data_IF_402345633387
#
_entry.id   IF_402345633387
#
_cell.length_a   1.000
_cell.length_b   1.000
_cell.length_c   1.000
_cell.angle_alpha   90.00
_cell.angle_beta   90.00
_cell.angle_gamma   90.00
#
_symmetry.space_group_name_H-M   'P 1'
#
loop_
_entity.id
_entity.type
_entity.pdbx_description
1 polymer ?
#
# COMPACT_ATOMS: atom_id res chain seq x y z
N UNK A 1 65.49 -66.03 -8.02
CA UNK A 1 64.12 -66.35 -6.76
C UNK A 1 64.11 -65.17 -6.15
N UNK A 2 63.40 -64.25 -6.62
CA UNK A 2 63.48 -62.81 -5.97
C UNK A 2 61.38 -63.39 -5.33
N UNK A 3 61.44 -63.53 -4.09
CA UNK A 3 59.88 -63.08 -3.90
C UNK A 3 59.56 -62.12 -3.18
N UNK A 4 58.55 -61.51 -3.13
CA UNK A 4 57.89 -60.69 -3.43
C UNK A 4 56.51 -60.54 -2.51
N UNK A 5 56.93 -60.05 -1.47
CA UNK A 5 56.13 -59.50 -0.36
C UNK A 5 54.96 -58.56 -0.45
N UNK A 6 53.86 -58.75 -0.71
CA UNK A 6 52.56 -58.05 -0.59
C UNK A 6 52.27 -57.16 0.56
N UNK A 7 52.57 -56.15 1.31
CA UNK A 7 51.94 -55.74 2.44
C UNK A 7 50.69 -55.38 2.00
N UNK A 8 49.22 -55.40 2.61
CA UNK A 8 48.27 -55.40 2.00
C UNK A 8 47.60 -54.27 3.25
N UNK A 9 47.61 -53.03 2.90
CA UNK A 9 47.09 -51.87 3.74
C UNK A 9 45.84 -51.91 3.91
N UNK A 10 44.92 -52.63 4.60
CA UNK A 10 43.43 -52.42 4.90
C UNK A 10 42.89 -50.67 5.35
N UNK A 11 42.32 -50.08 4.53
CA UNK A 11 41.86 -48.53 4.99
C UNK A 11 40.17 -48.69 5.72
N UNK A 12 40.11 -48.89 6.90
CA UNK A 12 38.88 -48.40 7.76
C UNK A 12 38.36 -47.50 7.27
N UNK A 13 37.12 -47.04 6.73
CA UNK A 13 36.41 -46.35 6.18
C UNK A 13 35.70 -46.06 7.57
N UNK A 14 35.78 -45.27 8.24
CA UNK A 14 34.78 -44.79 9.54
C UNK A 14 33.82 -43.78 8.55
N UNK A 15 32.36 -44.37 8.67
CA UNK A 15 31.49 -43.44 7.31
C UNK A 15 30.45 -43.21 9.15
N UNK A 16 30.81 -41.93 8.78
CA UNK A 16 30.34 -40.72 10.08
C UNK A 16 29.26 -40.27 9.03
N UNK A 17 27.46 -41.35 10.08
CA UNK A 17 26.41 -41.16 9.86
C UNK A 17 26.36 -39.64 10.18
N UNK A 18 26.16 -38.21 9.48
CA UNK A 18 25.56 -37.11 10.43
C UNK A 18 24.01 -37.45 9.96
N UNK A 19 23.51 -37.69 10.99
CA UNK A 19 21.82 -37.39 11.51
C UNK A 19 21.90 -36.07 11.50
N UNK A 20 20.80 -35.73 10.32
CA UNK A 20 20.33 -34.77 10.30
C UNK A 20 19.17 -34.68 11.61
N UNK A 21 19.42 -33.49 12.21
CA UNK A 21 18.85 -33.46 13.67
C UNK A 21 17.53 -32.75 12.84
N UNK A 22 16.24 -33.25 12.31
CA UNK A 22 15.34 -32.36 12.19
C UNK A 22 14.71 -31.54 13.67
N UNK A 23 14.71 -30.34 13.48
CA UNK A 23 14.71 -28.97 14.29
C UNK A 23 13.38 -29.35 14.70
N UNK A 24 13.32 -29.94 15.90
CA UNK A 24 11.78 -30.02 16.50
C UNK A 24 10.94 -28.81 16.25
N UNK A 25 10.15 -28.93 15.88
CA UNK A 25 9.03 -27.88 15.43
C UNK A 25 8.47 -27.42 16.51
N UNK A 26 8.81 -25.84 17.19
CA UNK A 26 8.82 -25.87 18.14
C UNK A 26 6.62 -25.68 18.43
N UNK A 27 6.45 -26.20 19.14
CA UNK A 27 4.70 -26.39 19.76
C UNK A 27 4.31 -24.80 19.30
N UNK A 28 3.58 -24.67 18.20
CA UNK A 28 2.70 -23.44 18.12
C UNK A 28 2.48 -23.00 19.65
N UNK A 29 1.57 -23.65 20.56
CA UNK A 29 0.95 -23.06 21.70
C UNK A 29 1.84 -22.78 23.03
N UNK A 30 3.26 -23.21 22.56
CA UNK A 30 4.35 -22.06 23.61
C UNK A 30 4.06 -21.05 23.48
N UNK A 31 3.88 -20.43 21.97
CA UNK A 31 3.92 -19.15 21.97
C UNK A 31 2.55 -18.09 22.65
N UNK A 32 1.32 -18.92 23.22
CA UNK A 32 0.19 -18.25 23.31
C UNK A 32 0.58 -17.59 25.09
N UNK A 33 1.87 -17.96 25.59
CA UNK A 33 2.17 -17.52 27.03
C UNK A 33 3.47 -16.83 26.44
N UNK A 34 4.21 -16.66 25.48
CA UNK A 34 4.93 -15.25 25.25
C UNK A 34 4.74 -14.06 26.27
N UNK A 35 5.51 -13.71 27.42
CA UNK A 35 5.21 -11.92 27.35
C UNK A 35 6.00 -10.95 26.47
N UNK A 36 5.38 -10.30 26.34
CA UNK A 36 5.85 -8.89 25.52
C UNK A 36 5.35 -7.60 26.04
N UNK A 37 6.08 -6.66 26.30
CA UNK A 37 5.62 -5.40 26.93
C UNK A 37 4.35 -4.82 25.86
N UNK A 38 3.42 -4.33 26.45
CA UNK A 38 1.97 -3.87 26.21
C UNK A 38 1.70 -4.87 25.01
N UNK A 39 1.67 -5.98 24.83
CA UNK A 39 1.51 -6.47 24.14
C UNK A 39 0.50 -8.30 24.84
N UNK A 40 -0.66 -8.28 24.06
CA UNK A 40 -1.43 -10.05 24.66
C UNK A 40 -1.47 -10.83 23.14
N UNK A 41 -1.07 -11.71 23.45
CA UNK A 41 -0.91 -13.14 22.33
C UNK A 41 -2.54 -13.72 23.15
N UNK A 42 -3.48 -13.13 21.74
CA UNK A 42 -4.65 -13.63 22.06
C UNK A 42 -5.28 -15.20 21.61
N UNK A 43 -3.86 -15.67 20.41
CA UNK A 43 -3.91 -16.96 20.82
C UNK A 43 -2.58 -17.58 19.30
N UNK A 44 -2.56 -19.25 19.66
CA UNK A 44 -1.00 -19.48 19.02
C UNK A 44 -1.45 -20.63 18.38
N UNK A 45 -2.45 -20.84 17.26
CA UNK A 45 -2.88 -22.43 16.87
C UNK A 45 -2.48 -22.50 15.41
N UNK A 46 -2.10 -24.09 15.18
CA UNK A 46 -2.02 -24.74 14.19
C UNK A 46 -2.61 -24.52 13.11
N UNK A 47 -2.87 -24.43 11.96
CA UNK A 47 -3.44 -24.20 10.31
C UNK A 47 -2.93 -25.11 9.85
N UNK A 48 -3.92 -26.18 9.71
CA UNK A 48 -3.35 -27.14 8.29
C UNK A 48 -3.50 -26.90 6.93
N UNK A 49 -3.02 -27.77 5.90
CA UNK A 49 -3.23 -27.16 4.18
C UNK A 49 -4.57 -27.58 4.31
N UNK A 50 -4.73 -26.50 3.25
CA UNK A 50 -6.71 -26.51 2.68
C UNK A 50 -7.50 -24.89 2.89
N UNK A 51 -8.53 -25.20 2.80
CA UNK A 51 -9.23 -23.97 3.44
C UNK A 51 -9.39 -23.53 3.98
N UNK A 52 -8.81 -22.08 4.35
CA UNK A 52 -8.53 -21.76 5.40
C UNK A 52 -9.76 -20.37 5.35
N UNK A 53 -10.76 -20.29 6.45
CA UNK A 53 -12.00 -19.75 6.18
C UNK A 53 -11.19 -18.04 7.19
N UNK A 54 -11.08 -17.03 6.32
CA UNK A 54 -11.08 -15.68 6.67
C UNK A 54 -11.80 -15.22 7.55
N UNK A 55 -11.52 -14.37 8.72
CA UNK A 55 -12.65 -13.71 9.75
C UNK A 55 -13.92 -13.19 8.68
N UNK A 56 -13.84 -12.53 7.55
CA UNK A 56 -14.90 -12.17 6.81
C UNK A 56 -16.00 -13.70 6.10
N UNK A 57 -15.35 -14.58 6.53
CA UNK A 57 -15.90 -15.65 5.76
C UNK A 57 -15.68 -16.29 4.53
N UNK A 58 -14.68 -15.53 3.66
CA UNK A 58 -14.34 -15.90 2.79
C UNK A 58 -13.26 -17.09 2.45
N UNK A 59 -12.79 -18.06 2.13
CA UNK A 59 -11.94 -19.03 1.96
C UNK A 59 -10.72 -18.35 1.10
N UNK A 60 -9.59 -18.92 2.06
CA UNK A 60 -8.09 -18.91 1.37
C UNK A 60 -7.60 -20.11 0.91
N UNK A 61 -6.75 -20.49 -0.08
CA UNK A 61 -5.78 -21.76 -0.06
C UNK A 61 -4.63 -21.64 0.71
N UNK A 62 -4.75 -22.52 1.66
CA UNK A 62 -3.35 -22.65 2.44
C UNK A 62 -2.83 -23.83 1.57
N UNK A 63 -1.19 -23.41 1.28
CA UNK A 63 -1.01 -24.81 0.75
C UNK A 63 0.45 -25.87 1.72
N UNK A 64 0.75 -24.89 2.76
CA UNK A 64 1.29 -24.66 3.85
C UNK A 64 1.26 -25.32 5.50
N UNK A 65 1.53 -26.35 6.54
CA UNK A 65 1.03 -25.81 7.77
C UNK A 65 1.72 -25.12 8.31
N UNK A 66 0.92 -23.99 8.57
CA UNK A 66 1.63 -22.75 9.66
C UNK A 66 1.38 -22.95 10.95
N UNK A 67 1.53 -22.35 11.78
CA UNK A 67 1.10 -21.73 13.26
C UNK A 67 0.92 -20.52 13.09
N UNK A 68 -0.41 -20.10 13.20
CA UNK A 68 -0.90 -18.66 13.47
C UNK A 68 -1.55 -18.36 14.67
N UNK A 69 -0.44 -17.20 14.85
CA UNK A 69 -0.35 -16.16 16.31
C UNK A 69 -0.47 -14.90 15.79
N UNK A 70 -2.22 -15.01 16.54
CA UNK A 70 -2.99 -13.45 16.84
C UNK A 70 -2.63 -13.05 18.22
N UNK A 71 -2.53 -11.78 18.04
CA UNK A 71 -2.29 -10.70 18.77
C UNK A 71 -2.76 -9.24 19.12
N UNK A 72 -2.87 -8.43 19.80
CA UNK A 72 -2.75 -6.90 20.66
C UNK A 72 -2.09 -6.27 21.08
N UNK A 73 -1.47 -4.94 20.29
CA UNK A 73 -0.68 -4.49 21.30
C UNK A 73 -1.25 -3.35 21.08
N UNK A 74 -1.21 -2.52 22.74
CA UNK A 74 -1.28 -1.33 23.00
C UNK A 74 -0.09 -0.04 23.33
N UNK A 75 0.60 0.61 22.12
CA UNK A 75 1.40 1.28 22.44
C UNK A 75 1.53 2.45 23.45
N UNK A 76 -0.23 2.85 23.15
CA UNK A 76 -0.71 3.97 24.28
C UNK A 76 -2.08 3.49 24.51
N UNK A 77 -2.40 4.44 25.99
CA UNK A 77 -3.62 3.96 26.04
C UNK A 77 -4.92 3.69 25.15
N UNK A 78 -4.90 4.78 24.24
CA UNK A 78 -5.65 4.47 22.85
C UNK A 78 -5.28 3.49 21.65
N UNK A 79 -4.51 2.99 21.95
CA UNK A 79 -4.52 2.06 20.78
C UNK A 79 -4.52 0.59 21.28
N UNK A 80 -4.95 -0.27 19.99
CA UNK A 80 -5.47 -1.49 20.21
C UNK A 80 -5.02 -1.88 18.46
N UNK A 81 -4.03 -2.01 18.13
CA UNK A 81 -3.37 -2.81 17.18
C UNK A 81 -3.27 -4.49 17.43
N UNK A 82 -4.39 -5.04 16.17
CA UNK A 82 -4.59 -6.03 16.01
C UNK A 82 -3.53 -6.64 15.47
N UNK A 83 -2.54 -7.83 15.36
CA UNK A 83 -1.58 -8.22 14.33
C UNK A 83 -1.88 -9.55 13.86
N UNK A 84 -1.58 -10.05 12.68
CA UNK A 84 -1.28 -11.87 13.03
C UNK A 84 0.23 -12.04 12.37
N UNK A 85 0.58 -12.58 12.65
CA UNK A 85 2.01 -13.85 12.65
C UNK A 85 1.98 -15.21 12.33
N UNK A 86 2.16 -15.68 10.89
CA UNK A 86 2.02 -16.56 10.41
C UNK A 86 3.25 -17.44 10.24
N UNK A 87 3.66 -18.36 10.94
CA UNK A 87 5.10 -18.99 10.82
C UNK A 87 4.99 -20.01 10.04
N UNK A 88 5.51 -20.35 9.13
CA UNK A 88 5.77 -21.82 8.46
C UNK A 88 6.14 -22.98 9.34
N UNK A 89 5.18 -23.73 9.14
CA UNK A 89 5.78 -24.88 10.41
C UNK A 89 7.10 -26.14 9.48
N UNK A 90 7.52 -25.92 8.23
CA UNK A 90 8.25 -26.87 7.66
C UNK A 90 8.73 -25.41 6.69
N UNK A 91 10.04 -25.65 6.04
CA UNK A 91 11.20 -25.38 5.20
C UNK A 91 10.72 -23.93 5.32
N UNK A 92 10.93 -22.98 6.29
CA UNK A 92 11.17 -21.74 6.35
C UNK A 92 12.52 -21.17 5.73
N UNK A 93 12.04 -20.51 5.18
CA UNK A 93 13.31 -19.81 4.60
C UNK A 93 14.65 -18.57 4.99
N UNK A 94 13.89 -18.89 7.01
CA UNK A 94 14.73 -17.88 7.55
C UNK A 94 14.41 -16.33 7.27
N UNK A 95 13.25 -15.90 6.82
CA UNK A 95 13.11 -14.98 6.64
C UNK A 95 11.81 -14.07 6.97
N UNK A 96 11.52 -12.84 7.41
CA UNK A 96 10.13 -12.66 7.56
C UNK A 96 10.01 -11.26 6.32
N UNK A 97 9.02 -11.65 6.21
CA UNK A 97 7.87 -10.69 5.21
C UNK A 97 6.73 -9.96 5.96
N UNK A 98 6.56 -8.72 5.37
CA UNK A 98 5.68 -7.75 6.13
C UNK A 98 4.71 -7.57 5.50
N UNK A 99 3.57 -7.33 5.31
CA UNK A 99 2.78 -6.43 4.32
C UNK A 99 1.80 -5.24 4.65
N UNK A 100 1.54 -4.34 4.33
CA UNK A 100 0.70 -2.96 4.75
C UNK A 100 -0.42 -3.39 3.72
N UNK A 101 -1.55 -2.43 4.36
CA UNK A 101 -2.88 -2.26 3.92
C UNK A 101 -2.98 -0.81 2.78
N UNK A 102 -4.32 -1.28 2.31
CA UNK A 102 -4.55 -0.53 1.12
C UNK A 102 -5.10 0.88 1.75
N UNK A 103 -6.01 1.89 0.79
CA UNK A 103 -7.44 2.56 1.37
C UNK A 103 -6.81 3.50 3.14
N UNK A 104 -7.64 3.08 4.15
CA UNK A 104 -7.39 3.88 5.34
C UNK A 104 -7.00 2.87 6.19
N UNK A 105 -6.56 1.71 5.78
CA UNK A 105 -6.45 0.43 6.38
C UNK A 105 -7.95 -0.55 7.21
N UNK A 106 -7.50 0.01 8.40
CA UNK A 106 -8.98 -1.09 9.12
C UNK A 106 -8.93 -2.69 8.69
N UNK A 107 -8.26 -3.21 8.31
CA UNK A 107 -8.35 -4.44 8.22
C UNK A 107 -7.08 -5.43 7.97
N UNK A 108 -7.18 -7.11 8.85
CA UNK A 108 -5.85 -7.27 8.21
C UNK A 108 -5.59 -8.12 6.74
N UNK A 109 -4.26 -7.88 6.13
CA UNK A 109 -3.75 -7.81 4.89
C UNK A 109 -3.69 -9.80 4.67
N UNK A 110 -4.86 -9.86 4.84
CA UNK A 110 -4.58 -11.64 4.37
C UNK A 110 -4.17 -12.19 2.97
N UNK A 111 -4.20 -11.26 2.38
CA UNK A 111 -3.78 -11.96 1.18
C UNK A 111 -1.94 -11.65 0.87
N UNK A 112 -1.31 -10.72 1.66
CA UNK A 112 -0.46 -10.53 1.91
C UNK A 112 0.52 -11.73 2.65
N UNK A 113 -0.17 -11.65 3.69
CA UNK A 113 0.32 -13.00 5.04
C UNK A 113 0.60 -14.17 3.58
N UNK A 114 -0.83 -14.34 2.58
CA UNK A 114 -0.66 -15.85 2.05
C UNK A 114 0.60 -15.78 0.51
N UNK A 115 0.40 -14.50 0.19
CA UNK A 115 1.79 -14.94 -0.45
C UNK A 115 3.08 -15.08 0.50
N UNK A 116 3.44 -14.46 1.65
CA UNK A 116 4.63 -14.42 1.81
C UNK A 116 4.55 -16.05 2.79
N UNK A 117 3.94 -16.67 3.33
CA UNK A 117 3.44 -18.34 3.61
C UNK A 117 3.82 -19.03 2.51
N UNK A 118 3.10 -18.67 1.20
CA UNK A 118 3.30 -19.09 0.16
C UNK A 118 4.56 -19.23 -0.07
N UNK A 119 6.10 -18.47 -0.26
CA UNK A 119 7.29 -18.77 -0.23
C UNK A 119 8.16 -18.97 0.59
N UNK A 120 7.33 -19.39 1.93
CA UNK A 120 8.20 -20.03 2.60
C UNK A 120 8.88 -18.97 3.90
N UNK A 121 8.62 -17.64 3.50
CA UNK A 121 8.46 -16.42 4.74
C UNK A 121 7.53 -16.67 6.09
N UNK A 122 8.06 -16.37 7.17
CA UNK A 122 7.36 -15.90 8.48
C UNK A 122 6.54 -14.69 7.77
N UNK A 123 5.29 -14.76 8.16
CA UNK A 123 4.65 -13.59 7.53
C UNK A 123 4.00 -12.56 8.36
N UNK A 124 3.61 -11.32 8.38
CA UNK A 124 3.38 -10.38 9.52
C UNK A 124 2.21 -9.38 9.03
N UNK A 125 1.33 -8.71 9.35
CA UNK A 125 0.32 -8.17 9.01
C UNK A 125 -0.23 -7.33 10.45
N UNK A 126 -0.65 -6.34 10.05
CA UNK A 126 -2.16 -5.39 11.02
C UNK A 126 -2.85 -5.18 10.29
N UNK A 127 -4.30 -4.42 11.37
CA UNK A 127 -5.20 -3.59 10.72
C UNK A 127 -5.30 -2.15 11.16
N UNK A 128 -4.04 -2.14 11.85
CA UNK A 128 -3.19 -0.23 11.90
C UNK A 128 -4.10 0.02 13.11
N UNK A 129 -4.66 -0.90 13.98
CA UNK A 129 -5.13 -0.28 15.39
C UNK A 129 -6.60 0.18 15.50
N UNK A 130 -7.56 0.04 14.28
CA UNK A 130 -8.89 -0.07 14.13
C UNK A 130 -9.31 -0.97 13.04
N UNK A 131 -11.18 -0.95 13.10
CA UNK A 131 -11.72 -1.94 11.87
C UNK A 131 -12.42 -1.26 11.38
N UNK A 132 -12.43 -0.70 10.24
CA UNK A 132 -13.54 0.16 9.44
C UNK A 132 -13.21 -0.19 7.82
N UNK A 133 -14.65 0.30 6.83
CA UNK A 133 -14.36 0.36 5.58
C UNK A 133 -13.43 1.01 4.83
N UNK A 134 -12.72 0.99 3.50
CA UNK A 134 -12.10 1.42 2.90
C UNK A 134 -11.75 2.96 3.16
N UNK A 135 -12.90 3.79 3.04
CA UNK A 135 -12.82 5.22 2.91
C UNK A 135 -13.70 6.02 4.13
N UNK A 136 -14.17 4.75 5.64
CA UNK A 136 -14.31 5.27 6.48
C UNK A 136 -13.43 5.85 7.53
N UNK A 137 -13.28 7.12 7.85
CA UNK A 137 -12.58 7.86 9.13
C UNK A 137 -13.18 8.24 10.14
N UNK A 138 -13.95 7.55 10.61
CA UNK A 138 -14.89 8.00 11.89
C UNK A 138 -14.28 7.69 13.16
N UNK A 139 -13.63 6.62 12.86
CA UNK A 139 -12.65 5.68 13.68
C UNK A 139 -11.74 6.79 14.57
N UNK A 140 -11.34 7.86 13.75
CA UNK A 140 -10.05 8.65 13.81
C UNK A 140 -10.88 9.81 15.01
N UNK A 141 -12.26 9.92 15.02
CA UNK A 141 -12.71 10.82 15.73
C UNK A 141 -12.50 10.95 17.12
N UNK A 142 -11.81 11.70 17.97
CA UNK A 142 -11.52 11.81 19.74
C UNK A 142 -10.40 10.80 19.34
N UNK A 143 -9.84 10.45 18.56
CA UNK A 143 -8.56 9.54 19.14
C UNK A 143 -7.37 9.50 18.07
N UNK A 144 -6.81 10.46 18.56
CA UNK A 144 -5.65 10.93 17.99
C UNK A 144 -4.58 10.00 18.06
N UNK A 145 -4.54 9.05 19.37
CA UNK A 145 -3.42 7.77 18.75
C UNK A 145 -3.30 7.04 18.12
N UNK A 146 -4.97 6.86 17.49
CA UNK A 146 -5.02 5.91 16.12
C UNK A 146 -4.53 6.49 15.08
N UNK A 147 -4.68 7.57 14.82
CA UNK A 147 -4.48 8.74 13.86
C UNK A 147 -3.11 8.17 13.48
N UNK A 148 -2.17 8.65 15.00
CA UNK A 148 -0.68 8.08 14.82
C UNK A 148 -0.15 6.30 14.59
N UNK A 149 -1.26 5.27 14.41
CA UNK A 149 -0.87 3.77 14.70
C UNK A 149 -1.39 3.64 13.30
N UNK A 150 -2.20 4.13 12.51
CA UNK A 150 -2.42 4.59 11.14
C UNK A 150 -1.55 5.14 9.96
N UNK A 151 -0.87 6.10 10.85
CA UNK A 151 -0.07 6.81 10.27
C UNK A 151 1.29 6.37 10.07
N UNK A 152 2.17 5.37 10.80
CA UNK A 152 3.39 5.01 11.22
C UNK A 152 3.70 4.16 12.05
N UNK A 153 2.90 4.23 13.50
CA UNK A 153 3.85 3.13 14.36
C UNK A 153 3.12 1.88 14.41
N UNK A 154 2.24 1.43 13.96
CA UNK A 154 1.18 0.27 13.80
C UNK A 154 2.60 -0.70 13.19
N UNK A 155 3.01 -0.83 12.17
CA UNK A 155 3.47 -1.67 11.11
C UNK A 155 4.80 -1.33 12.10
N UNK A 156 5.99 -0.52 12.72
CA UNK A 156 6.56 -0.72 13.25
C UNK A 156 6.68 -1.62 14.38
N UNK A 157 5.47 -1.13 15.48
CA UNK A 157 5.33 -2.35 16.48
C UNK A 157 4.98 -3.21 16.25
N UNK A 158 4.28 -4.04 15.18
CA UNK A 158 4.05 -5.37 15.07
C UNK A 158 5.46 -5.92 14.16
N UNK A 159 6.04 -4.80 13.95
CA UNK A 159 7.23 -5.54 13.28
C UNK A 159 8.49 -5.88 14.15
N UNK A 160 8.47 -5.06 15.61
CA UNK A 160 9.30 -5.63 16.30
C UNK A 160 8.89 -7.04 17.51
N UNK A 161 7.57 -6.90 17.61
CA UNK A 161 7.09 -8.29 17.86
C UNK A 161 6.79 -9.43 17.20
N UNK A 162 6.91 -9.07 15.94
CA UNK A 162 6.82 -10.46 14.91
C UNK A 162 8.16 -10.85 14.84
N UNK A 163 9.29 -10.46 14.74
CA UNK A 163 10.54 -10.53 15.13
C UNK A 163 11.01 -11.25 16.28
N UNK A 164 10.10 -11.15 17.62
CA UNK A 164 10.28 -11.59 18.75
C UNK A 164 9.73 -13.07 18.46
N UNK A 165 8.91 -13.16 17.92
CA UNK A 165 7.72 -14.40 17.81
C UNK A 165 8.40 -15.36 16.83
N UNK A 166 8.81 -15.09 15.89
CA UNK A 166 9.49 -15.46 15.08
C UNK A 166 11.04 -16.15 15.62
N UNK A 167 11.49 -15.35 16.68
CA UNK A 167 12.89 -15.63 17.63
C UNK A 167 12.64 -16.77 18.30
N UNK A 168 11.61 -17.11 18.81
CA UNK A 168 10.84 -17.93 19.75
C UNK A 168 10.65 -18.90 19.59
N UNK A 169 9.73 -19.20 18.38
CA UNK A 169 9.09 -19.98 17.49
C UNK A 169 10.14 -21.00 16.67
N UNK A 170 11.25 -19.99 16.26
CA UNK A 170 12.24 -20.77 15.19
C UNK A 170 13.85 -21.23 15.56
N UNK A 171 13.51 -20.40 17.84
CA UNK A 171 14.77 -20.36 18.37
C UNK A 171 15.99 -19.45 17.40
N UNK A 172 15.74 -18.46 16.55
CA UNK A 172 16.68 -17.41 15.74
C UNK A 172 16.10 -16.77 15.19
N UNK A 173 16.88 -15.63 15.00
CA UNK A 173 16.33 -14.18 14.85
C UNK A 173 16.00 -14.63 12.97
N UNK A 174 15.25 -13.60 12.16
CA UNK A 174 14.67 -13.69 10.99
C UNK A 174 16.66 -12.97 9.75
N UNK A 175 17.02 -13.55 9.32
CA UNK A 175 18.69 -13.39 8.75
C UNK A 175 17.77 -12.24 8.06
N UNK A 176 16.88 -12.17 7.32
CA UNK A 176 16.20 -10.77 6.74
C UNK A 176 14.70 -10.89 6.95
N UNK A 177 14.62 -9.00 7.20
CA UNK A 177 13.10 -8.79 7.08
C UNK A 177 13.04 -8.17 5.58
N UNK A 178 11.67 -8.11 4.93
CA UNK A 178 11.17 -7.55 3.97
C UNK A 178 10.00 -7.15 4.25
N UNK A 179 9.72 -5.26 3.67
CA UNK A 179 8.23 -5.39 3.80
C UNK A 179 7.72 -5.00 2.24
N UNK A 180 6.53 -5.44 1.33
CA UNK A 180 5.89 -5.30 0.40
C UNK A 180 4.64 -4.96 0.51
N UNK A 181 4.28 -3.33 -0.25
CA UNK A 181 3.00 -3.66 -0.58
C UNK A 181 2.53 -2.00 -1.10
N UNK A 182 1.68 -2.13 -1.80
CA UNK A 182 0.80 -0.86 -2.76
C UNK A 182 0.27 0.00 -1.98
N UNK A 183 -0.16 1.39 -2.71
CA UNK A 183 -0.88 2.31 -2.72
C UNK A 183 -0.63 2.95 -0.65
N UNK A 184 -1.50 2.66 0.29
CA UNK A 184 -1.25 3.35 1.38
C UNK A 184 -0.13 2.77 1.86
N UNK A 185 -0.41 1.24 1.78
CA UNK A 185 1.33 0.42 2.17
C UNK A 185 2.32 0.46 1.48
N UNK A 186 2.31 1.11 0.35
CA UNK A 186 3.10 1.69 -0.89
C UNK A 186 3.89 3.00 0.63
N UNK A 187 3.05 3.91 1.11
CA UNK A 187 3.12 4.82 1.93
C UNK A 187 4.10 4.17 3.34
N UNK A 188 3.54 3.33 3.92
CA UNK A 188 3.53 2.36 5.02
C UNK A 188 5.05 1.97 5.09
N UNK A 189 5.36 1.23 3.57
CA UNK A 189 6.76 1.19 3.44
C UNK A 189 7.81 2.36 3.59
N UNK A 190 7.21 3.17 3.20
CA UNK A 190 8.18 4.37 2.62
C UNK A 190 8.45 4.94 4.36
N UNK A 191 7.22 4.85 5.49
CA UNK A 191 7.46 5.24 6.71
C UNK A 191 8.52 4.83 7.22
N UNK A 192 8.72 3.07 7.43
CA UNK A 192 9.30 2.36 7.80
C UNK A 192 11.12 2.91 7.11
N UNK A 193 11.25 3.15 6.29
CA UNK A 193 12.61 3.12 5.06
C UNK A 193 13.39 4.52 6.10
N UNK A 194 11.98 5.83 6.35
CA UNK A 194 12.37 6.98 6.75
C UNK A 194 12.74 6.83 8.44
N UNK A 195 11.72 6.48 9.43
CA UNK A 195 11.36 6.45 10.28
C UNK A 195 12.32 5.68 11.27
N UNK A 196 11.97 4.18 10.99
CA UNK A 196 12.45 2.94 11.47
C UNK A 196 13.33 2.24 10.64
N UNK A 197 14.48 2.82 9.89
CA UNK A 197 15.30 2.28 9.05
C UNK A 197 16.24 0.86 9.43
N UNK A 198 15.81 0.24 10.75
CA UNK A 198 16.15 -1.29 10.85
C UNK A 198 15.60 -2.19 11.05
N UNK A 199 14.28 -1.80 10.95
CA UNK A 199 12.71 -2.87 10.88
C UNK A 199 13.12 -3.39 9.56
N UNK A 200 13.58 -2.87 8.21
CA UNK A 200 13.79 -4.09 7.41
C UNK A 200 14.99 -3.45 6.54
N UNK A 201 14.95 -4.99 5.83
CA UNK A 201 16.23 -4.92 4.72
C UNK A 201 16.34 -4.49 3.66
N UNK A 202 14.75 -5.02 2.92
CA UNK A 202 14.19 -4.51 2.01
C UNK A 202 13.08 -4.37 1.87
N UNK A 203 12.59 -2.90 1.39
CA UNK A 203 11.19 -2.69 0.97
C UNK A 203 10.82 -2.37 -0.49
N UNK A 204 9.86 -2.77 -0.86
CA UNK A 204 8.89 -3.23 -2.37
C UNK A 204 7.81 -1.77 -2.19
N UNK A 205 8.09 -0.59 -2.34
CA UNK A 205 6.65 0.17 -2.42
C UNK A 205 6.01 0.45 -3.70
N UNK A 206 4.83 -0.16 -3.86
CA UNK A 206 4.47 0.43 -5.36
C UNK A 206 3.25 1.10 -4.85
N UNK A 207 3.10 2.38 -6.29
CA UNK A 207 2.43 3.12 -5.88
C UNK A 207 1.93 3.82 -4.47
N UNK A 208 2.90 4.43 -3.75
CA UNK A 208 3.02 4.80 -2.57
C UNK A 208 1.81 6.03 -2.54
N UNK A 209 1.04 6.33 -1.91
CA UNK A 209 0.24 7.68 -1.34
C UNK A 209 1.35 8.18 -0.55
N UNK A 210 2.11 8.61 -1.05
CA UNK A 210 3.50 9.08 0.16
C UNK A 210 3.12 10.51 0.43
N UNK A 211 2.00 11.40 0.03
CA UNK A 211 1.57 12.33 0.23
C UNK A 211 0.41 12.64 0.43
N UNK A 212 -0.25 11.93 1.34
CA UNK A 212 -1.79 11.28 1.82
C UNK A 212 -2.27 12.68 1.60
N UNK A 213 -2.06 13.88 2.44
CA UNK A 213 -2.65 15.34 2.48
C UNK A 213 -3.11 15.67 1.29
N UNK A 214 -2.08 15.82 0.16
CA UNK A 214 -2.15 16.39 -0.95
C UNK A 214 -2.78 15.64 -2.01
N UNK A 215 -2.36 14.33 -2.21
CA UNK A 215 -3.17 13.15 -2.64
C UNK A 215 -4.88 13.51 -2.50
N UNK A 216 -5.87 13.42 -1.33
CA UNK A 216 -6.76 13.28 -0.46
C UNK A 216 -7.42 14.91 -1.17
N UNK A 217 -6.60 15.56 -1.11
CA UNK A 217 -6.66 17.05 -1.64
C UNK A 217 -7.51 16.93 -3.06
N UNK A 218 -6.18 16.41 -3.78
CA UNK A 218 -6.34 16.52 -4.98
C UNK A 218 -7.82 15.64 -5.55
N UNK A 219 -8.58 15.00 -4.51
CA UNK A 219 -9.23 13.87 -5.08
C UNK A 219 -10.56 15.04 -4.62
N UNK A 220 -10.37 15.86 -3.44
CA UNK A 220 -11.61 16.80 -2.67
C UNK A 220 -11.81 18.30 -3.91
N UNK A 221 -10.69 18.43 -4.24
CA UNK A 221 -10.46 19.17 -5.41
C UNK A 221 -11.61 19.09 -6.79
N UNK A 222 -10.68 17.83 -7.51
CA UNK A 222 -11.81 17.75 -8.51
C UNK A 222 -12.88 17.11 -8.31
N UNK A 223 -13.27 16.12 -7.15
CA UNK A 223 -14.63 15.83 -6.89
C UNK A 223 -15.87 17.01 -6.70
N UNK A 224 -15.37 17.92 -5.57
CA UNK A 224 -15.75 19.10 -4.93
C UNK A 224 -15.99 20.41 -5.79
N UNK A 225 -14.80 20.65 -6.47
CA UNK A 225 -14.70 21.99 -7.30
C UNK A 225 -14.71 21.61 -8.85
N UNK A 226 -14.11 20.64 -9.50
CA UNK A 226 -14.29 20.36 -10.74
C UNK A 226 -15.70 19.88 -11.44
N UNK A 227 -15.83 18.88 -10.66
CA UNK A 227 -17.33 17.91 -11.00
C UNK A 227 -18.10 18.37 -10.21
N UNK A 228 -17.94 19.33 -9.13
CA UNK A 228 -19.12 19.46 -8.25
C UNK A 228 -20.32 20.23 -9.18
N UNK A 229 -20.39 20.92 -9.73
CA UNK A 229 -21.47 21.14 -11.04
C UNK A 229 -21.72 20.29 -11.70
N UNK A 230 -23.13 20.11 -11.83
CA UNK A 230 -23.31 18.76 -12.64
C UNK A 230 -23.46 19.31 -14.02
N UNK A 231 -23.34 20.64 -14.69
CA UNK A 231 -23.01 20.62 -16.19
C UNK A 231 -21.31 20.35 -16.21
N UNK A 232 -21.06 20.41 -15.24
CA UNK A 232 -19.26 19.51 -15.38
C UNK A 232 -18.84 18.26 -15.13
N UNK A 233 -20.00 17.48 -14.90
CA UNK A 233 -19.90 16.26 -14.41
C UNK A 233 -19.24 15.00 -15.98
N UNK A 234 -18.55 14.36 -15.65
CA UNK A 234 -18.27 13.43 -16.78
C UNK A 234 -18.62 12.13 -16.95
N UNK A 235 -19.48 11.69 -17.65
CA UNK A 235 -20.03 10.63 -17.54
C UNK A 235 -19.33 9.50 -17.94
N UNK A 236 -18.99 8.18 -17.76
CA UNK A 236 -18.24 7.35 -17.73
C UNK A 236 -18.84 7.13 -19.20
N UNK A 237 -19.61 7.19 -19.98
CA UNK A 237 -19.97 6.81 -20.82
C UNK A 237 -19.19 7.76 -22.23
N UNK A 238 -18.44 8.65 -21.45
CA UNK A 238 -17.82 9.44 -22.63
C UNK A 238 -15.92 9.26 -22.55
N UNK A 239 -15.32 8.26 -21.24
CA UNK A 239 -14.49 7.55 -21.66
C UNK A 239 -14.04 7.54 -22.93
N UNK A 240 -14.55 6.52 -23.45
CA UNK A 240 -13.87 5.61 -24.92
C UNK A 240 -13.51 6.87 -25.86
N UNK A 241 -14.20 7.78 -25.86
CA UNK A 241 -14.23 9.09 -26.08
C UNK A 241 -12.54 9.71 -26.02
N UNK A 242 -12.91 9.94 -25.23
CA UNK A 242 -11.49 11.06 -24.08
C UNK A 242 -10.00 10.06 -24.70
N UNK A 243 -10.13 8.82 -24.36
CA UNK A 243 -9.09 7.76 -24.52
C UNK A 243 -8.20 7.34 -25.89
N UNK A 244 -9.73 7.36 -26.86
CA UNK A 244 -9.59 6.82 -28.30
C UNK A 244 -8.72 8.53 -28.64
N UNK A 245 -8.84 9.71 -28.35
CA UNK A 245 -8.31 11.09 -28.59
C UNK A 245 -6.68 11.17 -28.20
N UNK A 246 -6.70 10.39 -26.84
CA UNK A 246 -5.29 10.30 -26.24
C UNK A 246 -4.48 9.05 -26.99
N UNK A 247 -4.82 8.29 -26.91
CA UNK A 247 -4.03 7.40 -28.09
C UNK A 247 -3.93 8.10 -29.59
N UNK A 248 -4.64 8.75 -29.95
CA UNK A 248 -4.69 9.34 -31.80
C UNK A 248 -3.18 10.73 -31.41
N UNK A 249 -3.44 10.62 -30.11
CA UNK A 249 -2.40 12.14 -30.18
C UNK A 249 -0.99 11.44 -29.52
N UNK A 250 -1.11 10.43 -29.41
CA UNK A 250 0.19 9.95 -28.50
C UNK A 250 0.81 8.58 -28.41
N UNK A 251 -0.19 7.63 -28.87
CA UNK A 251 0.53 6.06 -28.75
C UNK A 251 1.47 6.41 -29.58
N UNK A 252 2.02 6.66 -30.54
CA UNK A 252 3.16 6.17 -31.70
C UNK A 252 4.29 6.82 -31.17
N UNK A 253 4.27 8.03 -30.06
CA UNK A 253 5.61 8.49 -29.54
C UNK A 253 6.59 7.85 -29.55
N UNK A 254 6.38 6.65 -28.83
CA UNK A 254 7.59 5.68 -28.75
C UNK A 254 8.12 4.87 -29.65
N UNK A 255 7.40 5.15 -31.13
CA UNK A 255 7.31 3.95 -32.14
C UNK A 255 6.56 3.21 -32.78
N UNK A 256 5.89 2.59 -32.10
CA UNK A 256 4.90 1.78 -31.84
C UNK A 256 3.36 2.28 -31.50
N UNK A 257 2.40 1.54 -32.23
CA UNK A 257 1.23 1.42 -32.15
C UNK A 257 0.38 0.67 -31.50
N UNK A 258 0.55 0.56 -29.94
CA UNK A 258 -0.06 -0.91 -29.87
C UNK A 258 -1.26 -0.27 -28.32
N UNK A 259 -2.10 1.01 -28.61
CA UNK A 259 -2.78 1.07 -27.40
C UNK A 259 -2.04 1.91 -26.50
N UNK A 260 -1.13 1.69 -26.13
CA UNK A 260 -0.03 1.95 -25.15
C UNK A 260 0.36 3.37 -25.10
N UNK A 261 0.69 4.09 -24.48
CA UNK A 261 1.39 5.26 -23.86
C UNK A 261 2.70 5.00 -23.35
N UNK A 262 3.55 4.88 -23.62
CA UNK A 262 4.62 4.27 -22.93
C UNK A 262 5.56 5.14 -21.82
N UNK A 263 5.28 6.64 -22.43
CA UNK A 263 5.55 7.57 -21.63
C UNK A 263 4.71 8.86 -21.49
N UNK A 264 3.49 8.82 -20.89
CA UNK A 264 2.49 9.90 -20.83
C UNK A 264 3.17 11.42 -20.61
N UNK A 265 4.18 11.50 -20.05
CA UNK A 265 4.64 12.87 -19.79
C UNK A 265 5.42 13.76 -20.78
N UNK A 266 5.69 12.54 -22.27
CA UNK A 266 5.81 13.05 -23.44
C UNK A 266 4.78 13.30 -24.32
N UNK A 267 3.33 13.03 -23.67
CA UNK A 267 2.24 13.11 -24.34
C UNK A 267 1.28 14.60 -24.19
N UNK A 268 1.20 15.50 -25.08
CA UNK A 268 0.60 16.68 -25.29
C UNK A 268 -0.73 17.19 -26.29
N UNK A 269 -1.55 16.13 -25.48
CA UNK A 269 -3.11 16.25 -25.32
C UNK A 269 -3.53 17.38 -25.90
N UNK A 270 -4.16 18.13 -26.97
CA UNK A 270 -5.64 19.14 -26.92
C UNK A 270 -6.43 18.19 -26.91
N UNK A 271 -7.30 18.22 -26.02
CA UNK A 271 -9.11 17.90 -25.53
C UNK A 271 -9.74 18.60 -26.57
N UNK A 272 -9.77 19.61 -27.38
CA UNK A 272 -10.93 21.05 -27.72
C UNK A 272 -11.31 20.51 -29.23
N UNK A 273 -10.74 19.45 -29.93
CA UNK A 273 -11.48 18.54 -31.14
C UNK A 273 -12.67 17.79 -30.14
N UNK A 274 -12.55 17.23 -29.16
CA UNK A 274 -13.93 16.74 -28.46
C UNK A 274 -15.19 17.80 -28.33
N UNK A 275 -14.56 19.37 -28.32
CA UNK A 275 -16.23 19.86 -28.02
C UNK A 275 -17.20 19.40 -28.90
N UNK A 276 -18.12 19.42 -28.38
CA UNK A 276 -19.53 19.39 -29.29
C UNK A 276 -19.97 20.15 -30.28
N UNK A 277 -20.03 20.02 -31.46
CA UNK A 277 -20.26 21.17 -32.50
C UNK A 277 -21.73 21.03 -32.68
N UNK A 278 -22.88 20.27 -32.01
CA UNK A 278 -24.31 20.06 -32.07
C UNK A 278 -24.72 19.45 -31.04
N UNK A 279 -25.60 18.82 -31.05
CA UNK A 279 -26.35 17.47 -29.45
C UNK A 279 -25.26 16.84 -29.15
N UNK A 280 -25.29 17.16 -27.83
CA UNK A 280 -24.65 16.20 -27.02
C UNK A 280 -24.58 14.93 -27.12
N UNK A 281 -23.47 14.09 -27.12
CA UNK A 281 -23.86 12.69 -27.42
C UNK A 281 -22.35 11.77 -26.45
N UNK A 282 -22.43 10.80 -26.19
CA UNK A 282 -20.88 9.89 -25.57
C UNK A 282 -20.00 10.36 -26.56
N UNK A 283 -19.70 10.76 -27.69
CA UNK A 283 -18.52 11.04 -28.89
C UNK A 283 -18.04 12.33 -28.70
N UNK A 284 -18.63 13.37 -27.88
CA UNK A 284 -18.08 14.68 -27.46
C UNK A 284 -18.56 15.50 -25.91
N UNK A 285 -17.60 16.35 -25.70
CA UNK A 285 -18.24 16.94 -24.33
C UNK A 285 -18.84 18.21 -24.65
N UNK A 286 -19.15 18.51 -23.29
CA UNK A 286 -19.68 20.19 -23.57
C UNK A 286 -18.84 21.04 -23.16
N UNK A 287 -18.60 22.53 -23.32
CA UNK A 287 -18.16 23.39 -22.88
C UNK A 287 -17.95 23.14 -21.72
N UNK A 288 -18.32 22.27 -20.15
CA UNK A 288 -17.95 22.74 -19.01
C UNK A 288 -17.50 21.44 -18.76
N UNK A 289 -17.91 20.14 -19.32
CA UNK A 289 -17.12 19.04 -19.52
C UNK A 289 -15.71 18.95 -19.75
N UNK A 290 -15.39 19.65 -20.97
CA UNK A 290 -14.08 19.76 -21.49
C UNK A 290 -13.25 21.00 -20.81
N UNK A 291 -13.91 21.48 -19.94
CA UNK A 291 -12.94 22.66 -18.92
C UNK A 291 -12.88 21.99 -17.60
N UNK A 292 -13.27 20.76 -17.21
CA UNK A 292 -12.89 19.74 -16.29
C UNK A 292 -11.99 18.83 -16.61
N UNK A 293 -12.03 18.32 -17.82
CA UNK A 293 -11.00 17.15 -18.03
C UNK A 293 -9.75 18.29 -18.53
N UNK A 294 -9.84 18.99 -19.08
CA UNK A 294 -8.31 20.27 -18.76
C UNK A 294 -7.32 20.15 -18.00
N UNK A 295 -8.81 20.46 -16.75
CA UNK A 295 -8.06 20.38 -15.48
C UNK A 295 -7.85 19.38 -14.68
N UNK A 296 -8.39 18.28 -15.03
CA UNK A 296 -8.32 17.20 -14.56
C UNK A 296 -6.30 16.49 -15.18
N UNK A 297 -6.46 16.56 -16.34
CA UNK A 297 -5.26 16.20 -17.00
C UNK A 297 -3.82 17.72 -16.67
N UNK A 298 -4.32 18.70 -16.17
CA UNK A 298 -3.49 19.68 -15.83
C UNK A 298 -3.16 19.69 -14.66
N UNK A 299 -4.01 19.04 -13.50
CA UNK A 299 -3.74 19.01 -12.18
C UNK A 299 -3.62 21.06 -11.27
N UNK A 300 -3.16 21.20 -10.17
CA UNK A 300 -3.42 22.40 -9.44
C UNK A 300 -2.24 22.32 -8.75
N UNK A 301 -1.51 23.63 -8.39
CA UNK A 301 -0.51 24.49 -7.98
C UNK A 301 -1.02 24.41 -5.98
N UNK A 302 -0.90 24.21 -5.28
CA UNK A 302 -1.72 24.37 -3.81
C UNK A 302 -1.22 25.79 -3.40
N UNK A 303 -2.20 26.21 -2.74
CA UNK A 303 -2.16 27.45 -2.65
C UNK A 303 -0.37 28.13 -1.98
N UNK A 304 0.01 29.38 -2.34
CA UNK A 304 0.93 29.35 -1.26
C UNK A 304 1.99 28.71 -1.83
N UNK A 305 2.15 28.14 -2.95
CA UNK A 305 3.18 26.84 -3.58
C UNK A 305 3.89 26.14 -2.73
N UNK A 306 2.78 25.77 -1.97
CA UNK A 306 2.81 24.47 -0.44
C UNK A 306 3.23 23.05 -1.32
N UNK A 307 2.75 23.16 -3.03
CA UNK A 307 3.03 21.87 -3.20
C UNK A 307 2.27 21.51 -4.37
N UNK A 308 1.75 20.82 -5.36
CA UNK A 308 1.63 20.06 -6.74
C UNK A 308 0.23 19.11 -6.44
N UNK A 309 -0.89 19.21 -6.72
CA UNK A 309 -1.60 18.11 -7.11
C UNK A 309 -1.12 17.76 -8.88
N UNK A 310 -0.62 16.86 -8.99
CA UNK A 310 -0.65 16.19 -10.35
C UNK A 310 -1.79 16.27 -10.86
N UNK A 311 -1.43 16.41 -12.24
CA UNK A 311 -2.59 15.77 -13.02
C UNK A 311 -2.74 14.12 -13.71
N UNK A 312 -3.72 13.99 -13.77
CA UNK A 312 -3.42 12.11 -14.32
C UNK A 312 -3.04 11.94 -15.76
N UNK A 313 -2.35 10.86 -15.66
CA UNK A 313 -1.50 10.44 -17.44
C UNK A 313 -3.11 10.30 -18.20
N UNK A 314 -2.82 10.36 -19.05
CA UNK A 314 -3.60 10.35 -20.58
C UNK A 314 -3.79 8.57 -21.12
N UNK A 315 -4.76 8.14 -21.69
CA UNK A 315 -4.57 6.92 -22.53
C UNK A 315 -4.81 6.22 -22.10
N UNK A 316 -5.37 5.93 -21.16
CA UNK A 316 -6.20 4.39 -20.04
C UNK A 316 -7.34 4.46 -19.31
N UNK A 317 -8.21 5.68 -19.64
CA UNK A 317 -9.40 6.62 -18.96
C UNK A 317 -10.53 5.60 -18.93
N UNK A 318 -10.41 4.66 -20.28
CA UNK A 318 -11.88 3.96 -20.36
C UNK A 318 -11.52 2.45 -20.33
N UNK A 319 -10.24 2.02 -19.20
CA UNK A 319 -9.74 0.72 -19.25
C UNK A 319 -10.58 0.38 -18.29
N UNK A 320 -10.47 -1.24 -17.97
CA UNK A 320 -10.62 -1.80 -16.98
C UNK A 320 -10.02 -1.69 -15.38
N UNK A 321 -10.48 -0.79 -14.56
CA UNK A 321 -10.37 -0.22 -13.11
C UNK A 321 -9.47 1.03 -13.72
N UNK A 322 -9.83 1.60 -15.07
CA UNK A 322 -9.77 3.28 -14.97
C UNK A 322 -10.64 4.19 -14.26
N UNK A 323 -10.46 5.08 -15.24
CA UNK A 323 -11.34 6.21 -14.44
C UNK A 323 -12.85 6.03 -14.12
N UNK A 324 -13.42 5.07 -14.52
CA UNK A 324 -14.73 4.52 -13.94
C UNK A 324 -14.90 4.15 -12.46
N UNK A 325 -15.52 4.69 -11.57
CA UNK A 325 -15.69 4.46 -10.48
C UNK A 325 -14.65 4.91 -9.78
N UNK A 326 -13.80 5.49 -9.88
CA UNK A 326 -12.63 6.67 -9.66
C UNK A 326 -13.03 8.05 -9.72
N UNK A 327 -13.07 8.24 -11.12
CA UNK A 327 -13.00 9.78 -11.17
C UNK A 327 -14.66 10.16 -11.61
N UNK A 328 -15.14 9.31 -12.33
CA UNK A 328 -16.58 9.76 -13.30
C UNK A 328 -17.45 8.29 -12.41
N UNK A 329 -18.37 8.39 -13.26
CA UNK A 329 -19.79 7.74 -12.40
C UNK A 329 -20.75 9.11 -11.30
N UNK A 330 -21.18 8.16 -10.94
CA UNK A 330 -22.31 9.16 -10.13
C UNK A 330 -21.72 9.66 -8.65
N UNK A 331 -21.69 10.50 -8.26
CA UNK A 331 -20.82 11.35 -7.18
C UNK A 331 -20.58 10.55 -6.26
N UNK A 332 -21.93 10.03 -5.60
CA UNK A 332 -21.94 9.13 -4.12
C UNK A 332 -21.20 8.07 -4.50
N UNK A 333 -20.87 7.27 -5.75
CA UNK A 333 -20.44 6.24 -5.57
C UNK A 333 -19.08 6.31 -6.15
N UNK A 334 -18.56 7.60 -6.70
CA UNK A 334 -17.10 7.98 -7.06
C UNK A 334 -16.27 7.49 -6.26
N UNK A 335 -15.18 6.85 -5.92
CA UNK A 335 -13.83 7.15 -5.10
C UNK A 335 -13.15 8.18 -4.49
N UNK A 336 -13.21 8.62 -5.23
CA UNK A 336 -12.55 10.20 -5.22
C UNK A 336 -13.53 11.11 -3.75
N UNK A 337 -14.93 10.81 -4.34
CA UNK A 337 -16.21 11.66 -3.49
C UNK A 337 -16.05 10.97 -1.96
N UNK A 338 -15.94 9.26 -1.54
CA UNK A 338 -15.94 8.51 -0.78
C UNK A 338 -14.24 8.72 -0.18
N UNK A 339 -13.22 8.96 -0.20
CA UNK A 339 -12.23 9.52 -0.29
C UNK A 339 -11.82 10.82 0.71
N UNK A 340 -12.35 11.55 -0.18
CA UNK A 340 -12.64 13.30 0.16
C UNK A 340 -13.41 12.98 1.56
N UNK A 341 -14.65 13.09 1.30
CA UNK A 341 -15.62 13.09 2.53
C UNK A 341 -15.45 12.53 3.88
N UNK A 342 -14.47 11.02 4.13
CA UNK A 342 -14.53 9.95 4.46
C UNK A 342 -13.00 10.78 5.57
N UNK A 343 -11.85 11.53 4.57
CA UNK A 343 -10.78 12.30 4.90
C UNK A 343 -10.99 13.36 5.86
N UNK A 344 -11.70 14.41 4.94
CA UNK A 344 -12.25 16.01 5.85
C UNK A 344 -12.93 15.41 6.97
N UNK A 345 -14.20 14.37 6.69
CA UNK A 345 -15.04 14.51 7.88
C UNK A 345 -14.31 14.24 8.72
N UNK A 346 -13.47 12.81 9.01
CA UNK A 346 -12.67 12.21 9.99
C UNK A 346 -11.58 12.63 10.48
N UNK A 347 -10.68 12.75 9.45
CA UNK A 347 -9.18 13.17 9.71
C UNK A 347 -9.20 15.10 10.44
N UNK A 348 -10.01 15.29 9.26
CA UNK A 348 -9.56 17.17 9.36
C UNK A 348 -10.51 17.70 10.83
N UNK A 349 -11.99 17.36 10.26
CA UNK A 349 -13.10 18.02 11.26
C UNK A 349 -13.04 17.83 12.10
N UNK A 350 -12.96 16.09 12.39
CA UNK A 350 -13.37 15.35 13.50
C UNK A 350 -14.66 15.60 13.71
N UNK A 351 -15.72 15.64 12.59
CA UNK A 351 -17.28 15.48 12.89
C UNK A 351 -17.84 14.79 11.65
N UNK A 352 -18.36 14.18 12.06
CA UNK A 352 -19.12 12.62 10.82
C UNK A 352 -20.10 13.12 10.25
N UNK A 353 -20.83 14.62 10.94
CA UNK A 353 -21.66 15.67 9.72
C UNK A 353 -21.30 16.37 9.25
N UNK A 354 -19.84 16.16 9.21
CA UNK A 354 -19.46 17.61 8.30
C UNK A 354 -20.17 17.67 6.97
N UNK A 355 -20.36 18.68 6.29
CA UNK A 355 -21.36 18.93 4.64
C UNK A 355 -20.03 19.15 3.84
N UNK A 356 -20.00 18.58 3.05
CA UNK A 356 -18.77 18.47 1.87
C UNK A 356 -19.20 19.97 0.84
N UNK A 357 -20.25 20.19 1.02
CA UNK A 357 -21.01 21.67 0.08
C UNK A 357 -20.10 23.00 0.81
N UNK A 358 -19.75 22.84 1.92
CA UNK A 358 -19.01 23.78 2.78
C UNK A 358 -17.50 23.80 2.45
N UNK A 359 -16.84 23.01 2.14
CA UNK A 359 -15.84 22.60 1.67
C UNK A 359 -15.03 24.03 0.76
N UNK A 360 -14.01 24.78 1.23
CA UNK A 360 -13.10 25.81 1.17
C UNK A 360 -11.78 25.07 0.34
N UNK A 361 -11.63 24.92 -0.79
CA UNK A 361 -10.58 24.15 -1.11
C UNK A 361 -9.13 25.01 -0.65
N UNK A 362 -8.92 26.35 -0.42
CA UNK A 362 -7.69 27.14 0.18
C UNK A 362 -7.69 27.08 1.75
N UNK A 363 -8.73 27.38 2.27
CA UNK A 363 -8.81 27.36 3.76
C UNK A 363 -8.37 25.24 4.58
N UNK A 364 -8.83 24.54 3.72
CA UNK A 364 -9.27 23.25 3.74
C UNK A 364 -8.72 22.45 4.16
N UNK A 365 -7.19 22.78 2.75
CA UNK A 365 -6.34 21.99 2.55
C UNK A 365 -4.79 22.31 3.26
N UNK A 366 -4.74 23.80 3.45
CA UNK A 366 -3.98 24.56 4.68
C UNK A 366 -4.31 23.85 5.84
N UNK A 367 -5.00 23.17 6.20
CA UNK A 367 -6.35 23.19 7.68
C UNK A 367 -5.14 21.69 7.77
N UNK A 368 -5.76 20.77 6.61
CA UNK A 368 -5.43 19.14 6.20
C UNK A 368 -3.79 19.30 6.58
N UNK A 369 -3.29 19.99 6.34
CA UNK A 369 -1.47 19.91 6.27
C UNK A 369 -1.33 20.16 7.62
N UNK A 370 -1.62 20.99 8.03
CA UNK A 370 -1.27 21.83 9.68
C UNK A 370 -1.55 20.67 10.14
N UNK A 371 -2.19 19.50 10.54
CA UNK A 371 -2.90 18.68 11.23
C UNK A 371 -2.07 17.49 11.26
N UNK A 372 -1.79 16.95 10.13
CA UNK A 372 -1.95 15.47 9.83
C UNK A 372 -0.66 15.10 8.93
N UNK A 373 -0.22 16.33 8.01
CA UNK A 373 1.61 16.09 7.40
C UNK A 373 2.32 15.75 7.87
N UNK A 374 2.43 15.84 9.27
CA UNK A 374 3.91 15.51 10.25
C UNK A 374 3.65 14.22 10.83
N UNK A 375 2.33 13.57 10.45
CA UNK A 375 1.80 12.03 11.05
C UNK A 375 1.63 11.33 9.62
N UNK A 376 1.03 11.76 8.29
CA UNK A 376 0.63 11.21 7.51
C UNK A 376 1.15 10.43 6.28
N UNK A 377 2.09 12.12 6.28
CA UNK A 377 2.63 12.52 4.70
C UNK A 377 4.16 11.14 4.89
N UNK A 378 4.88 10.58 4.10
CA UNK A 378 6.29 10.19 3.70
C UNK A 378 6.85 10.55 2.80
N UNK A 379 7.01 11.82 3.26
CA UNK A 379 8.17 12.53 2.46
C UNK A 379 8.95 13.11 2.60
N UNK A 380 9.93 12.82 3.90
CA UNK A 380 11.13 12.78 4.28
C UNK A 380 12.39 12.09 3.22
N UNK A 381 13.08 13.11 2.38
CA UNK A 381 13.61 12.67 1.45
C UNK A 381 15.32 11.79 1.72
N UNK A 382 15.26 12.03 3.09
CA UNK A 382 16.68 11.60 3.58
C UNK A 382 16.40 9.95 3.88
N UNK A 383 17.15 9.18 3.12
CA UNK A 383 17.11 8.01 3.57
C UNK A 383 18.72 7.29 3.89
N UNK A 384 19.64 8.57 3.75
CA UNK A 384 20.62 8.02 4.54
C UNK A 384 20.99 6.82 5.52
N UNK A 385 20.15 6.97 6.35
CA UNK A 385 20.07 5.87 7.84
C UNK A 385 19.69 4.56 7.37
N UNK A 386 18.80 4.41 6.60
CA UNK A 386 18.24 3.36 5.78
C UNK A 386 19.66 3.19 4.53
N UNK A 387 19.78 3.76 3.83
CA UNK A 387 21.11 3.07 3.33
C UNK A 387 22.14 2.75 3.56
N UNK A 388 22.24 3.63 4.69
CA UNK A 388 24.39 3.26 5.26
C UNK A 388 24.06 2.12 6.00
N UNK A 389 22.74 1.43 6.61
CA UNK A 389 22.22 0.15 7.16
C UNK A 389 22.68 -1.28 5.84
N UNK A 390 22.81 -0.83 4.86
CA UNK A 390 22.43 -1.68 3.46
C UNK A 390 21.23 -1.63 3.26
N UNK A 391 20.13 -1.39 3.46
CA UNK A 391 18.64 -0.90 3.04
C UNK A 391 18.63 -0.89 2.12
N UNK A 392 17.86 -1.42 1.20
CA UNK A 392 16.88 -1.75 0.03
C UNK A 392 15.67 -1.34 -0.53
N UNK A 393 15.73 -0.03 -1.12
CA UNK A 393 14.05 0.82 -1.66
C UNK A 393 14.06 0.21 -3.22
N UNK A 394 12.68 -0.43 -3.67
CA UNK A 394 12.37 -0.70 -4.95
C UNK A 394 10.85 -0.09 -4.59
N UNK A 395 11.10 1.05 -5.38
CA UNK A 395 9.65 2.42 -5.95
C UNK A 395 8.82 1.74 -7.30
N UNK A 396 7.81 1.29 -7.48
CA UNK A 396 7.08 1.32 -8.72
C UNK A 396 5.91 2.39 -8.69
N UNK A 397 5.39 2.34 -9.61
CA UNK A 397 4.12 3.35 -10.37
C UNK A 397 3.80 2.79 -11.78
N UNK A 398 2.55 2.74 -12.16
CA UNK A 398 1.90 2.35 -13.10
C UNK A 398 1.18 3.64 -13.80
N UNK A 399 1.81 4.13 -14.90
CA UNK A 399 1.07 5.21 -15.38
C UNK A 399 -0.25 5.73 -15.43
N UNK A 400 -0.76 3.94 -15.46
CA UNK A 400 -2.25 4.43 -15.77
C UNK A 400 -3.29 4.13 -14.36
N UNK A 401 -3.00 4.57 -13.18
CA UNK A 401 -3.14 4.49 -12.09
C UNK A 401 -4.33 5.48 -11.74
N UNK A 402 -5.40 5.36 -11.34
CA UNK A 402 -6.49 6.29 -11.32
C UNK A 402 -6.55 6.83 -10.17
N UNK A 403 -6.17 6.48 -9.02
CA UNK A 403 -5.94 6.78 -7.85
C UNK A 403 -5.39 7.78 -7.52
N UNK A 404 -3.87 7.14 -7.66
CA UNK A 404 -2.80 7.98 -7.25
C UNK A 404 -1.47 8.75 -8.50
N UNK A 405 -1.82 9.66 -8.56
CA UNK A 405 -0.54 10.17 -9.27
C UNK A 405 0.79 9.78 -9.55
N UNK A 406 1.09 9.26 -10.54
CA UNK A 406 1.88 8.55 -11.09
C UNK A 406 3.56 9.36 -11.04
N UNK A 407 2.99 10.53 -11.27
CA UNK A 407 3.67 11.81 -11.37
C UNK A 407 4.55 12.19 -9.87
N UNK A 408 3.47 12.22 -8.74
CA UNK A 408 3.64 12.12 -7.01
C UNK A 408 5.09 11.66 -7.20
N UNK A 409 4.70 10.06 -7.01
CA UNK A 409 6.16 9.19 -6.83
C UNK A 409 7.59 9.26 -7.73
N UNK A 410 7.15 9.73 -8.80
CA UNK A 410 8.44 10.15 -10.26
C UNK A 410 9.28 11.50 -9.26
N UNK A 411 8.65 12.04 -9.07
CA UNK A 411 9.03 13.90 -8.60
C UNK A 411 9.32 14.13 -6.87
N UNK A 412 8.82 13.73 -6.49
CA UNK A 412 8.37 13.87 -5.23
C UNK A 412 9.42 13.00 -4.22
N UNK A 413 9.95 11.69 -4.65
CA UNK A 413 10.96 10.68 -3.91
C UNK A 413 12.50 11.29 -4.60
N UNK A 414 13.01 12.05 -3.69
CA UNK A 414 14.52 12.38 -4.46
C UNK A 414 15.01 11.69 -3.83
N UNK A 415 15.28 9.85 -4.40
CA UNK A 415 16.55 9.46 -4.14
C UNK A 415 18.15 10.54 -3.88
N UNK A 416 18.37 10.76 -2.60
CA UNK A 416 19.76 11.28 -2.76
C UNK A 416 20.85 9.73 -3.02
N UNK A 417 20.89 9.67 -4.56
CA UNK A 417 22.30 8.85 -5.12
C UNK A 417 23.79 8.99 -4.08
#
# INVERSE_FOLDING_TARGET
MIALLRLGMGFLLLATSYGSVAAETADCKVLSRLEMPQTTIVSADLVEPGAFRLPSGDPIQIRKAFCRVTGVAKPSSDSDVRFEVWLPTADWNGRLWATGNGNFAGYMPYWGLGIGLGEGYASVGTDTGHEAGPTDANWAIGHPEKVVDYGYRAVHEVTVRAKRIVAEFYGKNPARSYFSSCSNGGRQGLMEAQRYPDDYDGIVAGAPALEITHLIEGFAWIDFVVLGENAANLPSSKLPAIQTAALAACDSLDGVKDGVIDDPRRCRIDPTPLLCKGAETDRCLTRSQLTALQKIYAGRVLPGGAGIIHGYSPGAEAETDGWDGWITGKTEDRAFHQFALGFFSGFVFGDSKWDYHAFDFDRDARLADKRLASILNATDADLSRFATRGGKLILYHGWADPGIQPLTTSTEVPVKR
#
